data_IF_566277720329
#
_entry.id   IF_566277720329
#
_cell.length_a   1.000
_cell.length_b   1.000
_cell.length_c   1.000
_cell.angle_alpha   90.00
_cell.angle_beta   90.00
_cell.angle_gamma   90.00
#
_symmetry.space_group_name_H-M   'P 1'
#
loop_
_entity.id
_entity.type
_entity.pdbx_description
1 polymer ?
#
# COMPACT_ATOMS: atom_id res chain seq x y z
N UNK A 1 20.23 -6.21 2.55
CA UNK A 1 20.85 -4.80 3.32
C UNK A 1 21.43 -5.82 4.72
N UNK A 2 20.19 -7.04 5.40
CA UNK A 2 20.96 -7.09 6.80
C UNK A 2 22.41 -8.07 6.60
N UNK A 3 22.39 -8.55 5.82
CA UNK A 3 23.99 -9.49 5.85
C UNK A 3 24.78 -8.54 4.97
N UNK A 4 24.80 -7.54 4.40
CA UNK A 4 25.61 -6.74 4.41
C UNK A 4 26.17 -5.82 5.12
N UNK A 5 25.58 -5.58 6.17
CA UNK A 5 25.29 -3.95 7.44
C UNK A 5 25.68 -4.83 8.36
N UNK A 6 25.54 -6.18 8.26
CA UNK A 6 25.63 -6.57 9.83
C UNK A 6 24.85 -6.25 10.85
N UNK A 7 23.75 -5.51 10.67
CA UNK A 7 22.58 -5.20 11.53
C UNK A 7 21.88 -5.36 11.40
N UNK A 8 21.38 -6.70 12.50
CA UNK A 8 20.24 -7.64 12.75
C UNK A 8 19.24 -6.81 13.39
N UNK A 9 19.47 -5.45 14.13
CA UNK A 9 17.83 -4.53 14.30
C UNK A 9 17.20 -3.79 12.67
N UNK A 10 18.12 -3.95 11.71
CA UNK A 10 17.66 -2.77 10.59
C UNK A 10 16.54 -2.86 10.29
N UNK A 11 15.77 -4.35 10.30
CA UNK A 11 14.04 -4.39 9.73
C UNK A 11 13.33 -3.24 10.96
N UNK A 12 13.84 -3.57 12.10
CA UNK A 12 12.84 -2.82 13.04
C UNK A 12 13.14 -1.26 12.91
N UNK A 13 14.04 -0.79 12.95
CA UNK A 13 14.97 0.71 12.33
C UNK A 13 14.07 1.18 11.28
N UNK A 14 14.29 0.28 10.23
CA UNK A 14 13.33 0.74 9.00
C UNK A 14 12.19 1.29 8.98
N UNK A 15 11.39 0.02 9.76
CA UNK A 15 9.99 0.48 10.23
C UNK A 15 9.68 1.80 10.91
N UNK A 16 10.63 2.29 12.18
CA UNK A 16 10.59 3.15 12.65
C UNK A 16 10.92 4.33 11.67
N UNK A 17 11.49 4.36 10.44
CA UNK A 17 11.59 5.38 9.63
C UNK A 17 10.89 5.19 8.46
N UNK A 18 10.18 4.34 8.43
CA UNK A 18 9.01 4.06 7.38
C UNK A 18 7.96 5.49 7.18
N UNK A 19 7.92 5.98 5.89
CA UNK A 19 7.21 7.41 5.52
C UNK A 19 5.66 6.31 5.67
N UNK A 20 4.82 7.01 5.84
CA UNK A 20 3.17 6.46 5.63
C UNK A 20 2.36 7.39 4.84
N UNK A 21 2.94 8.71 4.51
CA UNK A 21 2.30 9.63 4.06
C UNK A 21 1.66 8.88 2.38
N UNK A 22 2.31 8.29 1.54
CA UNK A 22 1.87 7.56 0.38
C UNK A 22 0.37 6.70 0.72
N UNK A 23 -0.13 5.54 2.00
CA UNK A 23 -0.69 4.68 2.26
C UNK A 23 -1.94 5.60 2.62
N UNK A 24 -3.07 4.85 2.00
CA UNK A 24 -4.15 5.65 2.18
C UNK A 24 -5.19 5.32 3.41
N UNK A 25 -4.66 4.15 4.04
CA UNK A 25 -5.35 3.79 5.36
C UNK A 25 -4.69 4.99 6.07
N UNK A 26 -3.44 5.61 6.40
CA UNK A 26 -3.34 6.27 6.96
C UNK A 26 -2.90 7.70 7.00
N UNK A 27 -3.44 8.20 5.32
CA UNK A 27 -3.70 9.40 5.18
C UNK A 27 -5.59 9.66 5.72
N UNK A 28 -6.44 8.60 5.31
CA UNK A 28 -7.76 8.30 6.43
C UNK A 28 -7.26 8.89 7.66
N UNK A 29 -6.44 7.86 8.31
CA UNK A 29 -6.28 8.07 9.66
C UNK A 29 -5.61 9.13 9.65
N UNK A 30 -5.21 10.08 9.50
CA UNK A 30 -4.53 11.32 9.86
C UNK A 30 -5.73 12.54 9.79
N UNK A 31 -7.00 12.20 9.35
CA UNK A 31 -7.83 13.74 9.02
C UNK A 31 -9.40 13.07 10.09
N UNK A 32 -8.79 11.65 10.79
CA UNK A 32 -9.77 10.92 11.55
C UNK A 32 -9.85 11.68 13.02
N UNK A 33 -11.32 11.15 13.71
CA UNK A 33 -11.60 12.15 14.90
C UNK A 33 -10.24 11.96 15.99
N UNK A 34 -10.36 10.68 16.20
CA UNK A 34 -9.14 9.97 17.16
C UNK A 34 -8.57 8.99 16.71
N UNK A 35 -7.46 8.80 17.50
CA UNK A 35 -6.76 7.45 17.39
C UNK A 35 -7.74 6.32 16.95
N UNK A 36 -8.45 5.77 17.62
CA UNK A 36 -9.39 4.70 17.62
C UNK A 36 -10.22 4.50 16.13
N UNK A 37 -10.45 5.76 15.74
CA UNK A 37 -11.41 6.11 14.54
C UNK A 37 -10.06 5.62 13.21
N UNK A 38 -8.93 6.43 13.61
CA UNK A 38 -7.72 6.32 12.47
C UNK A 38 -7.61 5.06 12.34
N UNK A 39 -7.37 4.32 13.60
CA UNK A 39 -6.89 2.39 13.50
C UNK A 39 -7.73 2.29 12.96
N UNK A 40 -9.32 2.13 13.06
CA UNK A 40 -9.86 1.37 12.77
C UNK A 40 -10.34 1.42 10.52
N UNK A 41 -10.18 2.87 10.72
CA UNK A 41 -10.16 3.57 8.77
C UNK A 41 -8.97 2.63 8.10
N UNK A 42 -7.61 2.89 9.12
CA UNK A 42 -6.55 2.39 8.52
C UNK A 42 -6.80 0.68 8.00
N UNK A 43 -7.03 -0.17 9.05
CA UNK A 43 -7.48 -1.40 9.16
C UNK A 43 -8.43 -1.44 7.81
N UNK A 44 -9.31 -0.71 7.72
CA UNK A 44 -10.39 -0.90 6.35
C UNK A 44 -9.77 -0.55 5.15
N UNK A 45 -8.89 0.31 4.70
CA UNK A 45 -8.07 0.57 3.61
C UNK A 45 -7.07 0.42 3.59
N UNK A 46 -6.11 -0.69 4.43
CA UNK A 46 -4.76 -1.08 4.34
C UNK A 46 -4.79 -1.94 3.09
N UNK A 47 -5.95 -2.97 2.49
CA UNK A 47 -6.20 -3.89 1.71
C UNK A 47 -5.93 -3.38 0.68
N UNK A 48 -5.75 -1.95 0.09
CA UNK A 48 -6.00 -1.00 -0.91
C UNK A 48 -4.17 -1.01 -1.44
N UNK A 49 -3.62 -0.86 0.09
CA UNK A 49 -1.91 -0.66 -0.78
C UNK A 49 -1.14 -2.09 -0.43
N UNK A 50 -2.12 -2.56 0.53
CA UNK A 50 -1.21 -4.29 0.48
C UNK A 50 -2.23 -5.66 0.80
N UNK A 51 -2.30 -6.23 -0.10
CA UNK A 51 -3.62 -7.14 0.38
C UNK A 51 -2.80 -8.13 1.43
N UNK A 52 -1.69 -8.68 1.38
CA UNK A 52 -0.93 -9.55 2.20
C UNK A 52 -0.59 -8.64 3.87
N UNK A 53 -0.89 -7.56 4.06
CA UNK A 53 -0.80 -7.01 5.06
C UNK A 53 -2.13 -6.44 5.62
N UNK A 54 -2.79 -7.40 7.26
CA UNK A 54 -3.81 -6.66 7.84
C UNK A 54 -3.16 -6.80 9.21
N UNK A 55 -4.23 -6.19 10.38
CA UNK A 55 -4.00 -6.35 11.41
C UNK A 55 -5.52 -6.43 11.67
N UNK A 56 -5.59 -6.90 13.34
CA UNK A 56 -7.17 -6.98 14.10
C UNK A 56 -7.17 -6.82 15.35
N UNK A 57 -7.90 -5.60 15.72
CA UNK A 57 -8.06 -5.42 17.18
C UNK A 57 -9.04 -5.96 18.04
N UNK A 58 -7.78 -5.93 19.18
CA UNK A 58 -8.57 -6.78 20.00
C UNK A 58 -8.49 -6.06 21.49
N UNK A 59 -10.18 -5.93 21.43
CA UNK A 59 -10.09 -4.89 22.63
C UNK A 59 -10.46 -5.41 24.09
N UNK A 60 -10.19 -5.25 24.79
CA UNK A 60 -10.20 -5.64 26.49
C UNK A 60 -10.52 -4.51 27.37
N UNK A 61 -10.50 -4.61 28.64
CA UNK A 61 -10.99 -3.55 29.48
C UNK A 61 -10.37 -2.17 29.48
N UNK A 62 -8.98 -2.39 29.76
CA UNK A 62 -7.74 -1.23 29.87
C UNK A 62 -6.47 -1.58 28.96
N UNK A 63 -6.79 -2.42 27.91
CA UNK A 63 -5.99 -1.94 26.74
C UNK A 63 -6.02 -2.31 25.44
N UNK A 64 -5.49 -2.44 24.57
CA UNK A 64 -6.45 -2.78 22.84
C UNK A 64 -4.87 -3.53 22.29
N UNK A 65 -5.31 -4.52 21.77
CA UNK A 65 -4.00 -4.74 20.98
C UNK A 65 -3.69 -5.21 19.62
N UNK A 66 -3.02 -4.67 18.70
CA UNK A 66 -3.05 -4.22 17.22
C UNK A 66 -2.33 -5.36 16.83
N UNK A 67 -3.32 -6.50 16.64
CA UNK A 67 -2.77 -8.15 16.42
C UNK A 67 -2.23 -8.02 14.68
N UNK A 68 -1.24 -8.77 14.29
CA UNK A 68 -0.62 -8.87 13.02
C UNK A 68 -1.39 -9.80 12.62
N UNK A 69 -1.70 -10.39 11.27
CA UNK A 69 -2.29 -11.47 10.53
C UNK A 69 -1.51 -12.10 9.99
N UNK A 70 -1.03 -13.50 9.89
CA UNK A 70 -0.06 -14.03 9.88
C UNK A 70 -0.39 -14.48 7.97
N UNK A 71 0.83 -14.12 7.53
CA UNK A 71 0.17 -14.53 5.70
C UNK A 71 1.46 -15.25 5.11
N UNK A 72 1.16 -15.63 3.92
CA UNK A 72 2.25 -16.21 3.12
C UNK A 72 3.12 -15.65 3.10
N UNK A 73 3.31 -14.15 2.61
CA UNK A 73 4.62 -13.23 3.02
C UNK A 73 5.58 -13.45 4.41
N UNK A 74 5.06 -13.88 5.38
CA UNK A 74 5.14 -13.80 6.94
C UNK A 74 6.67 -15.37 6.48
N UNK A 75 5.68 -16.52 5.85
CA UNK A 75 6.55 -17.87 5.51
C UNK A 75 7.53 -17.40 4.56
N UNK A 76 7.43 -16.74 4.02
CA UNK A 76 8.56 -16.57 3.08
C UNK A 76 9.62 -15.07 3.17
N UNK A 77 9.09 -14.23 3.84
CA UNK A 77 10.41 -12.95 4.51
C UNK A 77 10.61 -12.94 5.81
N UNK A 78 9.98 -14.04 6.70
CA UNK A 78 10.27 -14.15 8.12
C UNK A 78 10.21 -13.33 9.42
N UNK A 79 10.61 -13.22 10.17
CA UNK A 79 10.39 -12.93 11.61
C UNK A 79 11.22 -11.23 11.32
N UNK A 80 11.83 -10.89 10.26
CA UNK A 80 11.85 -9.06 10.16
C UNK A 80 11.29 -8.90 9.20
N UNK A 81 10.58 -9.35 8.61
CA UNK A 81 9.22 -8.68 7.93
C UNK A 81 8.44 -8.07 9.18
N UNK A 82 7.83 -9.20 9.72
CA UNK A 82 7.28 -8.95 11.27
C UNK A 82 7.80 -7.57 12.42
N UNK A 83 9.26 -7.92 12.47
CA UNK A 83 9.70 -6.62 13.29
C UNK A 83 9.52 -4.96 12.62
N UNK A 84 9.85 -4.97 10.93
CA UNK A 84 9.78 -4.07 10.18
C UNK A 84 7.82 -4.03 10.42
N UNK A 85 7.27 -4.33 10.22
CA UNK A 85 5.96 -3.89 10.70
C UNK A 85 5.16 -3.34 11.88
N UNK A 86 5.08 -4.18 11.88
CA UNK A 86 5.33 -3.62 13.95
C UNK A 86 6.23 -2.43 14.53
N UNK A 87 7.01 -2.33 13.56
CA UNK A 87 7.97 -0.97 14.25
C UNK A 87 7.36 0.32 13.44
N UNK A 88 6.69 -0.16 11.80
CA UNK A 88 6.07 0.77 11.01
C UNK A 88 4.39 1.21 11.74
N UNK A 89 3.58 0.22 12.24
CA UNK A 89 3.00 0.86 13.08
C UNK A 89 3.09 1.40 13.98
N UNK A 90 3.89 0.81 15.19
CA UNK A 90 4.36 2.14 16.15
C UNK A 90 4.81 3.44 15.82
N UNK A 91 5.53 3.93 14.67
CA UNK A 91 5.35 4.82 13.82
C UNK A 91 4.36 5.73 13.88
N UNK A 92 3.50 5.03 13.16
CA UNK A 92 2.00 5.64 13.15
C UNK A 92 1.27 6.25 14.10
N UNK A 93 1.54 5.44 15.24
CA UNK A 93 1.03 5.50 16.54
C UNK A 93 1.77 6.79 16.87
N UNK A 94 3.07 6.26 17.13
CA UNK A 94 3.76 7.91 17.87
C UNK A 94 3.84 8.84 16.97
N UNK A 95 3.54 9.31 15.45
CA UNK A 95 3.00 10.33 14.97
C UNK A 95 1.35 11.16 15.22
N UNK A 96 0.78 9.78 15.94
CA UNK A 96 -0.55 10.57 15.97
C UNK A 96 -0.47 10.80 17.90
N UNK A 97 0.07 10.00 18.40
CA UNK A 97 0.24 10.31 19.91
C UNK A 97 1.24 10.75 20.39
N UNK A 98 1.57 11.03 19.37
CA UNK A 98 3.29 12.38 20.10
C UNK A 98 4.13 11.27 20.06
N UNK A 99 5.53 11.32 19.53
CA UNK A 99 7.13 10.81 19.74
C UNK A 99 7.18 10.49 20.65
N UNK A 100 6.80 10.74 22.21
CA UNK A 100 7.21 9.87 23.78
C UNK A 100 5.92 9.04 23.66
N UNK A 101 5.36 8.61 23.21
CA UNK A 101 4.51 7.50 23.39
C UNK A 101 4.89 6.38 23.45
N UNK A 102 4.83 5.16 23.81
CA UNK A 102 5.06 4.17 24.08
C UNK A 102 4.57 3.04 24.56
N UNK A 103 4.29 2.05 23.66
CA UNK A 103 3.45 0.77 24.16
C UNK A 103 2.91 0.08 25.49
N UNK A 104 2.35 -0.53 26.24
CA UNK A 104 2.45 -1.39 27.12
C UNK A 104 3.39 -2.34 27.16
N UNK A 105 3.59 -2.97 25.80
CA UNK A 105 4.39 -4.07 25.55
C UNK A 105 4.25 -4.29 23.80
N UNK A 106 5.17 -4.85 23.38
CA UNK A 106 5.65 -5.44 22.41
C UNK A 106 5.27 -7.35 22.27
N UNK A 107 4.91 -8.17 21.18
CA UNK A 107 5.15 -9.55 21.05
C UNK A 107 5.45 -9.67 19.75
N UNK A 108 6.48 -10.83 19.89
CA UNK A 108 6.88 -11.59 18.53
C UNK A 108 6.56 -12.89 18.77
N UNK A 109 5.98 -13.65 17.26
CA UNK A 109 5.51 -15.34 17.56
C UNK A 109 7.13 -15.85 17.51
N UNK A 110 8.09 -14.88 16.65
CA UNK A 110 9.13 -15.96 16.58
C UNK A 110 10.06 -15.81 17.99
N UNK A 111 10.91 -16.57 17.72
CA UNK A 111 12.16 -16.98 18.51
C UNK A 111 12.98 -15.54 19.16
N UNK A 112 13.64 -15.54 20.29
CA UNK A 112 14.39 -14.44 20.40
C UNK A 112 15.78 -14.38 20.09
N UNK A 113 15.69 -12.67 18.90
CA UNK A 113 16.84 -13.07 18.16
C UNK A 113 17.99 -12.70 18.73
N UNK A 114 19.22 -12.65 17.90
CA UNK A 114 20.88 -12.10 18.30
C UNK A 114 20.16 -10.77 18.79
N UNK A 115 19.64 -9.69 18.23
CA UNK A 115 19.47 -8.42 17.90
C UNK A 115 18.55 -7.80 19.32
N UNK A 116 18.03 -8.94 20.04
CA UNK A 116 17.11 -8.19 20.89
C UNK A 116 17.31 -7.37 21.83
N UNK A 117 18.88 -6.97 22.22
CA UNK A 117 19.21 -6.03 23.12
C UNK A 117 19.14 -5.05 21.87
N UNK A 118 19.39 -4.65 21.10
CA UNK A 118 19.12 -3.42 20.00
C UNK A 118 17.48 -3.17 20.04
N UNK A 119 16.89 -3.87 19.45
CA UNK A 119 15.31 -3.87 19.41
C UNK A 119 14.93 -3.44 20.84
N UNK A 120 15.10 -4.12 21.74
CA UNK A 120 14.75 -3.60 23.41
C UNK A 120 14.98 -1.74 23.29
N UNK A 121 16.47 -1.65 23.08
CA UNK A 121 16.68 -0.19 22.79
C UNK A 121 16.11 1.17 21.96
N UNK A 122 15.07 0.51 20.88
CA UNK A 122 14.40 1.30 20.23
C UNK A 122 12.60 1.98 21.02
N UNK A 123 12.29 1.01 22.01
CA UNK A 123 11.20 1.28 22.70
C UNK A 123 11.75 1.66 24.42
N UNK A 124 10.53 1.59 24.86
CA UNK A 124 10.72 1.65 26.27
C UNK A 124 9.33 0.95 27.41
N UNK A 125 9.06 0.55 26.50
CA UNK A 125 8.30 -0.76 26.85
C UNK A 125 8.94 -2.11 26.81
N UNK A 126 8.73 -3.50 27.50
CA UNK A 126 8.79 -5.08 27.18
C UNK A 126 8.73 -5.56 25.64
N UNK A 127 9.67 -6.18 25.71
CA UNK A 127 9.32 -6.79 23.94
C UNK A 127 9.70 -7.88 24.15
N UNK A 128 8.65 -8.90 24.05
CA UNK A 128 8.44 -10.09 24.36
C UNK A 128 8.36 -11.31 22.94
N UNK A 129 9.02 -12.39 23.18
CA UNK A 129 9.21 -13.71 22.12
C UNK A 129 8.71 -14.42 22.58
N UNK A 130 8.51 -15.44 21.74
CA UNK A 130 8.18 -16.85 21.62
C UNK A 130 6.54 -16.60 21.90
N UNK A 131 5.83 -15.70 21.38
CA UNK A 131 4.41 -15.28 21.77
C UNK A 131 3.66 -16.15 21.34
N UNK A 132 2.06 -16.07 21.68
CA UNK A 132 1.13 -16.84 20.56
C UNK A 132 0.66 -16.11 19.23
N UNK A 133 0.84 -14.46 19.19
CA UNK A 133 0.79 -13.57 17.91
C UNK A 133 1.62 -12.72 18.46
N UNK A 134 1.63 -12.32 17.02
CA UNK A 134 2.59 -10.83 16.80
C UNK A 134 1.51 -9.64 17.32
N UNK A 135 2.18 -8.95 18.26
CA UNK A 135 0.84 -7.54 18.94
C UNK A 135 1.68 -6.43 19.24
N UNK A 136 1.18 -5.49 19.12
CA UNK A 136 1.19 -4.16 20.07
C UNK A 136 0.43 -4.19 20.84
N UNK A 137 0.40 -4.03 21.97
CA UNK A 137 -0.53 -3.71 23.44
C UNK A 137 -0.36 -2.03 23.58
N UNK A 138 -1.24 -1.55 23.29
CA UNK A 138 -1.36 -0.12 23.91
C UNK A 138 -2.48 0.46 25.03
N UNK A 139 -2.66 1.24 25.69
CA UNK A 139 -3.11 1.90 27.00
C UNK A 139 -4.98 1.97 26.03
N UNK A 140 -6.00 1.53 26.84
CA UNK A 140 -7.35 1.61 25.91
C UNK A 140 -7.41 3.46 25.43
N UNK A 141 -7.19 3.98 26.40
CA UNK A 141 -7.11 5.34 26.56
C UNK A 141 -6.90 6.35 25.26
N UNK A 142 -5.46 5.36 25.20
CA UNK A 142 -4.90 6.06 23.71
C UNK A 142 -6.10 5.95 22.67
N UNK A 143 -7.22 5.15 22.85
CA UNK A 143 -7.90 5.42 21.23
C UNK A 143 -8.49 6.94 21.52
N UNK A 144 -8.96 7.22 22.64
CA UNK A 144 -9.78 8.38 23.12
C UNK A 144 -8.95 10.16 22.67
N UNK A 145 -7.64 9.36 22.45
CA UNK A 145 -6.43 10.98 21.59
C UNK A 145 -7.29 11.71 20.79
N UNK A 146 -7.07 12.52 20.67
CA UNK A 146 -7.75 13.50 19.70
C UNK A 146 -6.58 13.64 18.56
N UNK A 147 -7.05 14.15 17.32
CA UNK A 147 -5.63 14.04 15.95
C UNK A 147 -5.93 15.16 15.80
N UNK A 148 -5.07 16.04 16.10
CA UNK A 148 -4.77 17.65 15.62
C UNK A 148 -5.44 17.95 14.25
N UNK A 149 -5.39 17.11 13.26
CA UNK A 149 -5.41 17.67 11.79
C UNK A 149 -6.85 16.83 11.50
N UNK A 150 -7.49 16.66 12.51
CA UNK A 150 -9.36 16.30 12.12
C UNK A 150 -9.93 17.32 11.08
N UNK A 151 -10.49 16.89 10.30
CA UNK A 151 -11.10 17.64 9.27
C UNK A 151 -12.13 16.00 8.58
N UNK A 152 -13.71 16.54 9.28
CA UNK A 152 -14.57 15.94 8.78
C UNK A 152 -15.04 16.01 7.72
N UNK A 153 -15.26 16.97 7.25
CA UNK A 153 -15.40 17.30 5.21
C UNK A 153 -14.21 16.42 4.17
N UNK A 154 -13.15 16.63 4.89
CA UNK A 154 -11.56 15.95 4.41
C UNK A 154 -12.05 14.26 4.26
N UNK A 155 -12.87 13.93 5.73
CA UNK A 155 -12.50 12.80 6.01
C UNK A 155 -13.82 12.08 4.85
N UNK A 156 -14.47 12.75 5.19
CA UNK A 156 -16.10 12.33 4.50
C UNK A 156 -15.34 11.92 2.80
N UNK A 157 -14.81 12.32 2.34
CA UNK A 157 -14.06 12.65 0.83
C UNK A 157 -13.05 11.30 0.62
N UNK A 158 -12.16 11.21 1.68
CA UNK A 158 -11.20 10.86 1.74
C UNK A 158 -12.16 8.86 1.55
N UNK A 159 -12.88 8.50 2.58
CA UNK A 159 -13.57 7.58 3.12
C UNK A 159 -14.43 7.63 1.76
N UNK A 160 -15.33 8.21 0.95
CA UNK A 160 -15.84 8.23 -0.37
C UNK A 160 -15.22 7.24 -1.13
N UNK A 161 -13.99 8.53 -1.25
CA UNK A 161 -12.98 7.54 -2.46
C UNK A 161 -12.33 5.97 -1.79
N UNK A 162 -12.00 5.94 -0.94
CA UNK A 162 -11.60 5.00 -0.47
C UNK A 162 -12.44 3.58 -0.81
N UNK A 163 -13.77 3.65 -0.19
CA UNK A 163 -15.17 2.99 -0.31
C UNK A 163 -15.28 2.93 -1.88
N UNK A 164 -15.29 3.63 -2.72
CA UNK A 164 -14.82 3.08 -4.36
C UNK A 164 -14.32 2.51 -4.79
N UNK A 165 -12.67 2.43 -4.27
CA UNK A 165 -11.70 1.74 -4.51
C UNK A 165 -12.00 0.19 -3.99
N UNK A 166 -12.63 0.22 -2.49
CA UNK A 166 -12.92 -1.19 -1.95
C UNK A 166 -13.99 -1.77 -2.81
N UNK A 167 -14.67 -1.44 -3.45
CA UNK A 167 -16.02 -1.92 -4.36
C UNK A 167 -15.45 -2.42 -5.65
N UNK A 168 -14.67 -1.89 -6.24
CA UNK A 168 -13.30 -2.03 -7.35
C UNK A 168 -12.70 -3.44 -7.11
N UNK A 169 -12.67 -3.05 -5.79
CA UNK A 169 -11.56 -4.71 -5.57
C UNK A 169 -12.21 -6.09 -5.14
N UNK A 170 -13.70 -5.26 -4.81
CA UNK A 170 -14.70 -6.73 -4.71
C UNK A 170 -15.13 -7.15 -6.07
N UNK A 171 -15.07 -6.49 -7.27
CA UNK A 171 -15.25 -6.92 -8.00
C UNK A 171 -14.46 -8.37 -8.24
N UNK A 172 -14.62 -9.35 -8.61
CA UNK A 172 -13.47 -10.29 -9.37
C UNK A 172 -13.04 -9.89 -10.77
N UNK A 173 -11.82 -9.18 -10.01
CA UNK A 173 -10.34 -8.56 -11.30
C UNK A 173 -10.39 -9.83 -12.20
N UNK A 174 -10.42 -10.05 -13.32
CA UNK A 174 -10.18 -11.18 -14.12
C UNK A 174 -8.66 -11.59 -14.00
N UNK A 175 -8.47 -12.70 -13.79
CA UNK A 175 -6.69 -12.86 -13.21
C UNK A 175 -6.05 -12.66 -14.39
N UNK A 176 -6.04 -12.94 -15.30
CA UNK A 176 -5.27 -12.48 -16.84
C UNK A 176 -5.41 -10.81 -17.01
N UNK A 177 -6.28 -10.11 -16.77
CA UNK A 177 -5.98 -8.47 -16.38
C UNK A 177 -4.89 -8.12 -15.95
N UNK A 178 -4.57 -9.01 -14.26
CA UNK A 178 -4.02 -8.53 -13.21
C UNK A 178 -2.28 -8.91 -13.90
N UNK A 179 -2.40 -10.24 -14.50
CA UNK A 179 -1.14 -11.04 -15.07
C UNK A 179 -0.37 -9.76 -16.49
N UNK A 180 -1.66 -9.53 -16.84
CA UNK A 180 -0.98 -8.23 -18.21
C UNK A 180 -0.70 -6.81 -17.54
N UNK A 181 -1.33 -6.59 -16.87
CA UNK A 181 -1.12 -5.37 -16.30
C UNK A 181 0.34 -5.62 -15.55
N UNK A 182 0.69 -6.17 -15.02
CA UNK A 182 1.83 -6.52 -14.48
C UNK A 182 2.80 -6.60 -15.41
N UNK A 183 3.03 -7.70 -16.90
CA UNK A 183 3.49 -7.43 -17.49
C UNK A 183 4.04 -6.18 -18.50
N UNK A 184 3.56 -5.52 -18.75
CA UNK A 184 3.15 -4.00 -19.01
C UNK A 184 3.68 -2.99 -18.09
N UNK A 185 3.50 -3.14 -16.66
CA UNK A 185 4.73 -2.65 -15.80
C UNK A 185 6.05 -2.66 -15.68
N UNK A 186 6.22 -4.17 -16.02
CA UNK A 186 7.60 -4.59 -15.61
C UNK A 186 8.57 -4.34 -16.98
N UNK A 187 7.83 -3.78 -18.17
CA UNK A 187 8.41 -3.62 -19.28
C UNK A 187 8.57 -2.25 -19.95
N UNK A 188 7.92 -1.17 -18.83
CA UNK A 188 7.78 0.27 -19.35
C UNK A 188 9.50 0.65 -19.56
N UNK A 189 9.39 1.72 -20.58
CA UNK A 189 8.30 2.45 -21.34
C UNK A 189 7.59 1.56 -22.60
N UNK A 190 8.96 0.79 -22.71
CA UNK A 190 8.14 -0.33 -24.04
C UNK A 190 6.74 -0.90 -23.88
N UNK A 191 5.76 -0.59 -24.35
CA UNK A 191 4.45 -1.25 -24.06
C UNK A 191 4.29 -2.71 -24.95
N UNK A 192 4.32 -4.14 -24.62
CA UNK A 192 4.27 -4.77 -25.04
C UNK A 192 3.11 -4.95 -25.89
N UNK A 193 3.24 -5.88 -27.51
CA UNK A 193 2.40 -6.04 -28.01
C UNK A 193 1.37 -7.48 -27.74
N UNK A 194 0.50 -7.64 -27.80
CA UNK A 194 -0.38 -8.93 -28.13
C UNK A 194 0.36 -10.01 -27.93
N UNK A 195 1.26 -10.34 -29.25
CA UNK A 195 2.15 -11.70 -29.67
C UNK A 195 2.88 -11.45 -27.93
N UNK A 196 4.10 -10.78 -27.63
CA UNK A 196 4.98 -10.71 -26.91
C UNK A 196 4.12 -10.69 -25.19
N UNK A 197 2.99 -10.55 -25.19
CA UNK A 197 2.35 -10.92 -23.77
C UNK A 197 1.87 -12.42 -23.97
N UNK A 198 1.23 -12.57 -25.26
CA UNK A 198 1.27 -14.04 -25.47
C UNK A 198 2.28 -15.00 -24.78
N UNK A 199 3.21 -15.01 -25.73
CA UNK A 199 4.52 -15.64 -25.38
C UNK A 199 5.22 -15.91 -24.25
N UNK A 200 5.02 -14.57 -23.66
CA UNK A 200 5.31 -14.58 -21.95
C UNK A 200 4.59 -15.46 -21.17
N UNK A 201 3.28 -15.73 -21.67
CA UNK A 201 2.20 -16.84 -20.90
C UNK A 201 2.50 -17.87 -21.25
N UNK A 202 3.25 -18.52 -22.36
CA UNK A 202 3.55 -19.82 -23.31
C UNK A 202 2.29 -20.40 -23.65
N UNK A 203 1.18 -19.03 -24.25
CA UNK A 203 0.07 -19.53 -25.61
C UNK A 203 0.07 -18.46 -26.80
N UNK A 204 -0.82 -18.83 -27.62
CA UNK A 204 -1.02 -18.50 -28.39
C UNK A 204 -1.76 -17.14 -28.45
N UNK A 205 -1.85 -15.76 -29.10
CA UNK A 205 -2.34 -15.06 -29.59
C UNK A 205 -3.67 -14.94 -29.80
N UNK A 206 -4.03 -16.06 -30.03
CA UNK A 206 -5.82 -16.40 -30.53
C UNK A 206 -6.53 -17.05 -29.24
N UNK A 207 -5.40 -17.68 -28.61
CA UNK A 207 -5.81 -18.22 -27.12
C UNK A 207 -5.96 -16.81 -26.25
N UNK A 208 -4.74 -16.18 -25.85
CA UNK A 208 -4.83 -15.30 -25.30
C UNK A 208 -6.78 -14.06 -25.70
N UNK A 209 -6.80 -13.67 -26.75
CA UNK A 209 -7.57 -12.79 -27.45
C UNK A 209 -9.06 -13.96 -26.64
N UNK A 210 -9.26 -14.93 -27.14
CA UNK A 210 -10.36 -15.23 -26.67
C UNK A 210 -10.58 -15.51 -25.25
N UNK A 211 -9.67 -16.21 -24.35
CA UNK A 211 -9.36 -15.76 -23.03
C UNK A 211 -9.97 -14.47 -22.58
N UNK A 212 -9.55 -13.51 -23.11
CA UNK A 212 -10.13 -11.73 -22.77
C UNK A 212 -11.40 -12.09 -23.27
N UNK A 213 -11.77 -12.25 -24.13
CA UNK A 213 -13.41 -12.00 -24.53
C UNK A 213 -14.16 -12.76 -23.91
N UNK A 214 -13.87 -13.83 -23.34
CA UNK A 214 -14.64 -14.95 -21.97
C UNK A 214 -14.56 -13.91 -20.50
N UNK A 215 -13.92 -13.04 -20.46
CA UNK A 215 -13.78 -11.76 -19.80
C UNK A 215 -14.66 -10.33 -19.54
N UNK A 216 -15.52 -10.63 -21.34
CA UNK A 216 -15.45 -9.32 -21.75
C UNK A 216 -14.01 -8.05 -21.83
N UNK A 217 -13.31 -8.51 -22.05
CA UNK A 217 -12.30 -7.42 -21.76
C UNK A 217 -11.49 -7.55 -23.68
N UNK A 218 -10.47 -6.68 -23.78
CA UNK A 218 -9.70 -6.87 -25.16
C UNK A 218 -8.16 -6.51 -24.61
N UNK A 219 -7.27 -7.21 -24.90
CA UNK A 219 -5.96 -6.50 -24.71
C UNK A 219 -5.78 -4.96 -24.85
N UNK A 220 -6.59 -4.52 -26.02
CA UNK A 220 -6.48 -2.87 -26.55
C UNK A 220 -6.83 -2.14 -24.96
N UNK A 221 -8.55 -2.54 -24.63
CA UNK A 221 -8.75 -1.91 -23.25
C UNK A 221 -7.80 -2.25 -22.09
N UNK A 222 -7.29 -2.96 -21.95
CA UNK A 222 -6.28 -3.01 -20.81
C UNK A 222 -5.22 -2.62 -20.74
N UNK A 223 -4.63 -2.36 -22.48
CA UNK A 223 -3.04 -1.03 -22.41
C UNK A 223 -3.87 0.20 -22.27
N UNK A 224 -5.20 0.54 -22.83
CA UNK A 224 -5.68 1.77 -22.52
C UNK A 224 -5.68 2.05 -20.68
N UNK A 225 -6.30 1.45 -20.49
CA UNK A 225 -6.48 1.29 -18.89
C UNK A 225 -5.41 1.34 -17.84
N UNK A 226 -4.51 0.53 -18.34
CA UNK A 226 -2.98 0.54 -17.48
C UNK A 226 -2.72 1.98 -18.03
N UNK A 227 -2.59 2.26 -19.11
CA UNK A 227 -1.75 3.90 -19.76
C UNK A 227 -2.17 5.07 -18.47
N UNK A 228 -3.92 5.20 -19.26
CA UNK A 228 -4.92 6.12 -18.26
C UNK A 228 -4.74 6.36 -16.67
N UNK A 229 -4.28 4.91 -15.92
CA UNK A 229 -4.11 5.04 -14.30
C UNK A 229 -2.87 5.62 -14.53
N UNK A 230 -1.78 5.20 -15.21
CA UNK A 230 -0.31 5.79 -14.91
C UNK A 230 0.05 7.15 -14.59
N UNK A 231 -0.76 7.54 -16.21
CA UNK A 231 -1.15 9.03 -16.65
C UNK A 231 -1.26 9.70 -15.45
N UNK A 232 -2.57 9.14 -14.90
CA UNK A 232 -3.29 10.14 -13.65
C UNK A 232 -2.19 10.52 -12.52
N UNK A 233 -1.43 9.04 -11.93
CA UNK A 233 -0.74 9.43 -11.03
C UNK A 233 0.26 10.49 -11.59
N UNK A 234 0.82 10.36 -12.97
CA UNK A 234 2.15 11.26 -12.64
C UNK A 234 1.58 12.43 -13.05
N UNK A 235 0.54 13.17 -13.43
CA UNK A 235 0.13 14.41 -13.88
C UNK A 235 -0.55 14.82 -12.27
N UNK A 236 -0.70 14.21 -11.59
CA UNK A 236 -0.94 14.27 -10.02
C UNK A 236 0.11 15.19 -9.40
N UNK A 237 1.82 14.52 -9.75
CA UNK A 237 2.86 14.84 -9.14
C UNK A 237 3.27 16.61 -10.59
N UNK A 238 3.19 17.35 -10.20
CA UNK A 238 3.12 18.45 -10.72
C UNK A 238 4.69 19.07 -11.29
N UNK A 239 5.63 17.91 -10.72
CA UNK A 239 7.14 17.59 -10.87
C UNK A 239 7.62 17.26 -12.24
N UNK A 240 6.40 16.53 -13.18
CA UNK A 240 7.10 15.51 -13.82
C UNK A 240 6.70 16.44 -15.20
N UNK A 241 6.98 16.80 -16.29
CA UNK A 241 6.69 16.72 -17.38
C UNK A 241 5.96 15.95 -18.23
N UNK A 242 5.10 16.43 -19.17
CA UNK A 242 4.01 16.02 -19.72
C UNK A 242 4.88 15.10 -20.60
N UNK A 243 5.89 15.61 -21.46
CA UNK A 243 6.81 15.02 -22.40
C UNK A 243 7.26 13.38 -21.79
N UNK A 244 7.89 13.91 -20.78
CA UNK A 244 8.38 12.63 -19.67
C UNK A 244 7.62 11.84 -19.43
N UNK A 245 6.16 11.90 -19.54
CA UNK A 245 5.01 10.65 -18.92
C UNK A 245 4.90 10.28 -20.67
N UNK A 246 4.52 11.02 -21.65
CA UNK A 246 4.55 10.69 -22.81
C UNK A 246 5.75 9.40 -22.87
N UNK A 247 6.82 9.94 -22.95
CA UNK A 247 7.70 8.61 -23.01
C UNK A 247 7.66 7.69 -22.10
N UNK A 248 7.39 8.15 -20.54
CA UNK A 248 7.05 6.55 -19.81
C UNK A 248 5.89 5.73 -20.53
N UNK A 249 4.71 6.06 -21.16
CA UNK A 249 3.98 5.47 -21.75
C UNK A 249 4.10 4.76 -23.04
N UNK A 250 5.19 5.00 -23.14
CA UNK A 250 5.49 4.14 -24.51
C UNK A 250 5.42 5.35 -25.80
N UNK A 251 5.17 6.75 -25.71
CA UNK A 251 4.38 7.33 -26.63
C UNK A 251 6.18 7.93 -27.61
N UNK A 252 5.82 8.01 -28.60
CA UNK A 252 6.59 8.92 -29.55
C UNK A 252 7.29 10.22 -29.01
N UNK A 253 6.14 10.76 -28.85
CA UNK A 253 6.06 12.41 -28.50
C UNK A 253 4.78 12.69 -27.51
N UNK A 254 4.84 13.85 -26.87
CA UNK A 254 3.81 14.62 -26.63
C UNK A 254 2.00 14.67 -27.28
N UNK A 255 2.50 14.88 -28.40
CA UNK A 255 1.55 15.47 -29.49
C UNK A 255 0.51 14.11 -29.37
N UNK A 256 0.92 12.99 -29.32
CA UNK A 256 0.39 11.44 -29.53
C UNK A 256 -0.15 11.45 -28.42
N UNK A 257 0.62 10.99 -27.35
CA UNK A 257 0.38 11.07 -25.74
C UNK A 257 -1.06 11.85 -25.59
N UNK A 258 -1.03 13.23 -25.75
CA UNK A 258 -1.88 14.35 -25.53
C UNK A 258 -3.43 13.72 -26.42
N UNK A 259 -2.99 13.29 -27.69
CA UNK A 259 -4.51 12.94 -28.75
C UNK A 259 -4.84 11.83 -28.23
N UNK A 260 -4.16 10.80 -27.82
CA UNK A 260 -4.92 9.29 -26.82
C UNK A 260 -5.54 9.62 -25.75
N UNK A 261 -4.67 10.62 -24.52
CA UNK A 261 -5.36 10.69 -23.80
C UNK A 261 -6.71 11.34 -23.67
N UNK A 262 -6.71 12.41 -24.23
CA UNK A 262 -8.12 13.14 -24.24
C UNK A 262 -8.87 11.74 -25.28
N UNK A 263 -8.58 11.33 -26.02
CA UNK A 263 -9.63 9.97 -26.39
C UNK A 263 -10.12 8.89 -25.38
N UNK A 264 -9.17 9.07 -24.31
CA UNK A 264 -9.42 8.10 -23.24
C UNK A 264 -10.51 8.81 -22.27
N UNK A 265 -10.08 10.37 -22.06
CA UNK A 265 -10.74 10.98 -20.40
C UNK A 265 -11.36 11.94 -20.59
N UNK A 266 -11.69 12.24 -22.16
CA UNK A 266 -12.73 13.27 -22.80
C UNK A 266 -11.64 14.23 -22.06
N UNK A 267 -10.50 15.08 -22.03
CA UNK A 267 -9.66 15.76 -20.93
C UNK A 267 -8.21 16.04 -22.06
N UNK A 268 -7.66 17.27 -21.66
CA UNK A 268 -6.12 17.09 -21.94
C UNK A 268 -5.45 17.18 -20.49
N UNK A 269 -4.05 16.46 -20.70
CA UNK A 269 -3.31 16.30 -19.58
C UNK A 269 -3.03 18.02 -18.95
N UNK A 270 -2.81 18.62 -19.87
CA UNK A 270 -3.26 19.71 -18.71
C UNK A 270 -3.71 20.46 -18.57
N UNK A 271 -5.66 20.14 -18.46
CA UNK A 271 -6.53 20.49 -18.14
C UNK A 271 -6.63 19.49 -16.92
N UNK A 272 -5.99 18.19 -16.72
CA UNK A 272 -6.52 16.98 -15.42
C UNK A 272 -4.90 17.46 -14.35
N UNK A 273 -3.50 18.19 -14.85
CA UNK A 273 -2.94 18.82 -13.98
C UNK A 273 -3.19 20.29 -13.05
N UNK A 274 -4.09 20.76 -14.04
CA UNK A 274 -4.66 22.18 -13.43
C UNK A 274 -5.53 22.28 -12.35
N UNK A 275 -6.28 20.97 -12.67
CA UNK A 275 -7.50 20.88 -11.01
C UNK A 275 -6.88 20.70 -10.15
#
# INVERSE_FOLDING_TARGET
AIEILKDTSFAASAGLCFNHHDILGAYVGKYSENIGAALKNAQKYIILDDENFSYQLKISRNAVSLVLKSNELFIKYGDRLREFLVFSLLSVLRDKAGQKFNPLKIRFEHNVPDSNSLIQQLVSCPVLFDSPETEIVIPFSTLELPISTYDPSLLIYLEDYGNGLLAELKQPQPKLRVIIEKLLFDNLPDILTVQEVADSLAIGSRTLARRLTEEDLTFSVIVQDFRSKIAFTYLAQDQVPISEIAFLLGYANQSSFTSAFRRWTGQTPNSVRAQ
#
